data_IF_803365741850
#
_entry.id   IF_803365741850
#
_cell.length_a   1.000
_cell.length_b   1.000
_cell.length_c   1.000
_cell.angle_alpha   90.00
_cell.angle_beta   90.00
_cell.angle_gamma   90.00
#
_symmetry.space_group_name_H-M   'P 1'
#
loop_
_entity.id
_entity.type
_entity.pdbx_description
1 polymer ?
#
# COMPACT_ATOMS: atom_id res chain seq x y z
N UNK A 1 -14.84 6.08 -4.79
CA UNK A 1 -13.95 4.27 -3.54
C UNK A 1 -13.39 4.76 -2.51
N UNK A 2 -12.90 5.90 -2.44
CA UNK A 2 -12.28 6.56 -0.62
C UNK A 2 -12.68 5.56 0.03
N UNK A 3 -13.69 5.50 0.35
CA UNK A 3 -14.75 4.53 1.79
C UNK A 3 -14.37 2.87 1.21
N UNK A 4 -14.29 2.95 0.43
CA UNK A 4 -13.98 0.99 0.19
C UNK A 4 -12.56 0.87 1.06
N UNK A 5 -11.67 1.52 0.25
CA UNK A 5 -10.54 1.53 0.62
C UNK A 5 -10.05 1.86 2.09
N UNK A 6 -10.63 2.95 2.86
CA UNK A 6 -10.85 3.17 4.11
C UNK A 6 -11.37 1.92 4.84
N UNK A 7 -12.07 1.41 4.36
CA UNK A 7 -13.02 0.12 5.36
C UNK A 7 -11.90 -0.79 4.78
N UNK A 8 -11.42 -1.04 4.12
CA UNK A 8 -10.64 -1.91 3.78
C UNK A 8 -9.19 -1.66 4.93
N UNK A 9 -8.27 -0.83 4.81
CA UNK A 9 -7.19 -0.54 5.92
C UNK A 9 -7.94 -0.51 7.19
N UNK A 10 -9.17 -0.54 7.42
CA UNK A 10 -9.44 -0.16 8.88
C UNK A 10 -9.34 -1.70 9.24
N UNK A 11 -10.17 -2.95 8.44
CA UNK A 11 -10.06 -4.41 8.73
C UNK A 11 -8.59 -4.58 8.76
N UNK A 12 -7.95 -4.41 7.97
CA UNK A 12 -6.62 -4.44 8.06
C UNK A 12 -6.16 -4.59 9.05
N UNK A 13 -5.75 -3.18 9.98
CA UNK A 13 -5.23 -2.82 10.96
C UNK A 13 -6.09 -3.93 12.35
N UNK A 14 -7.32 -4.03 12.31
CA UNK A 14 -8.24 -4.18 13.06
C UNK A 14 -8.07 -5.83 13.46
N UNK A 15 -8.22 -6.65 12.22
CA UNK A 15 -8.27 -7.78 12.28
C UNK A 15 -6.47 -8.49 11.99
N UNK A 16 -5.70 -7.79 11.68
CA UNK A 16 -4.53 -8.27 11.77
C UNK A 16 -3.31 -7.39 12.15
N UNK A 17 -3.51 -6.55 13.18
CA UNK A 17 -2.81 -5.32 12.89
C UNK A 17 -1.92 -4.38 11.89
N UNK A 18 -1.84 -5.03 11.03
CA UNK A 18 -1.24 -4.58 10.18
C UNK A 18 -1.27 -2.99 9.73
N UNK A 19 -0.29 -2.34 9.54
CA UNK A 19 -0.42 -0.72 9.61
C UNK A 19 -0.27 -0.15 10.84
N UNK A 20 -0.85 -0.56 11.52
CA UNK A 20 -1.08 -0.61 13.23
C UNK A 20 -2.38 0.23 13.11
N UNK A 21 -2.93 0.49 14.68
CA UNK A 21 -4.22 1.13 14.54
C UNK A 21 -4.01 2.41 14.23
N UNK A 22 -2.58 3.04 15.12
CA UNK A 22 -2.37 4.46 15.06
C UNK A 22 -2.23 5.27 13.99
N UNK A 23 -1.45 4.46 13.27
CA UNK A 23 -1.38 4.79 11.54
C UNK A 23 -2.67 4.95 11.00
N UNK A 24 -3.57 4.58 11.79
CA UNK A 24 -4.63 3.99 10.16
C UNK A 24 -4.87 5.66 9.64
N UNK A 25 -4.81 6.78 10.52
CA UNK A 25 -5.11 8.17 10.14
C UNK A 25 -4.42 8.44 9.00
N UNK A 26 -3.09 8.10 8.85
CA UNK A 26 -1.58 8.41 8.33
C UNK A 26 -2.65 7.25 6.61
N UNK A 27 -2.57 6.31 6.66
CA UNK A 27 -2.82 5.16 6.07
C UNK A 27 -3.92 5.34 4.98
N UNK A 28 -4.92 6.15 5.78
CA UNK A 28 -6.20 6.22 5.00
C UNK A 28 -5.83 8.00 4.07
N UNK A 29 -5.14 8.72 4.96
CA UNK A 29 -5.04 9.82 3.72
C UNK A 29 -3.51 9.25 2.62
N UNK A 30 -2.81 8.41 3.24
CA UNK A 30 -1.64 8.12 2.19
C UNK A 30 -2.41 7.60 0.90
N UNK A 31 -2.83 6.47 1.19
CA UNK A 31 -3.39 5.38 0.36
C UNK A 31 -4.54 5.19 -0.17
N UNK A 32 -5.79 6.24 0.69
CA UNK A 32 -7.12 6.18 0.39
C UNK A 32 -7.65 7.34 -0.11
N UNK A 33 -6.83 8.59 -0.12
CA UNK A 33 -6.33 9.62 -0.67
C UNK A 33 -5.37 10.28 -1.23
N UNK A 34 -4.32 10.55 -1.11
CA UNK A 34 -3.34 11.05 -1.94
C UNK A 34 -3.20 10.38 -3.30
N UNK A 35 -2.82 9.16 -2.84
CA UNK A 35 -2.72 8.39 -4.32
C UNK A 35 -3.77 8.30 -5.39
N UNK A 36 -4.71 7.88 -4.75
CA UNK A 36 -5.53 7.97 -5.82
C UNK A 36 -6.13 9.02 -6.79
N UNK A 37 -6.21 10.47 -5.82
CA UNK A 37 -6.53 11.47 -6.30
C UNK A 37 -5.53 12.08 -7.13
N UNK A 38 -4.21 12.18 -6.83
CA UNK A 38 -3.19 12.67 -7.36
C UNK A 38 -2.96 11.95 -8.61
N UNK A 39 -2.82 10.20 -8.42
CA UNK A 39 -2.46 9.83 -9.90
C UNK A 39 -4.18 9.85 -10.96
N UNK A 40 -5.27 10.09 -10.29
CA UNK A 40 -6.30 10.41 -11.26
C UNK A 40 -6.25 11.51 -11.78
N UNK A 41 -5.93 12.75 -11.34
CA UNK A 41 -5.35 14.34 -11.55
C UNK A 41 -4.51 14.11 -12.68
N UNK A 42 -3.54 13.16 -12.83
CA UNK A 42 -2.65 13.04 -13.67
C UNK A 42 -3.22 12.52 -14.90
N UNK A 43 -3.78 11.49 -14.53
CA UNK A 43 -4.55 10.60 -15.73
C UNK A 43 -5.70 11.42 -16.43
N UNK A 44 -5.89 12.26 -15.68
CA UNK A 44 -6.97 13.21 -16.35
C UNK A 44 -6.13 14.25 -17.50
N UNK A 45 -5.10 14.61 -16.91
CA UNK A 45 -4.58 15.98 -17.67
C UNK A 45 -4.07 15.53 -18.60
N UNK A 46 -3.64 14.33 -18.12
CA UNK A 46 -2.94 13.33 -19.97
C UNK A 46 -3.47 13.17 -21.00
N UNK A 47 -5.00 12.52 -20.92
CA UNK A 47 -6.18 12.17 -21.42
C UNK A 47 -6.38 13.65 -22.71
N UNK A 48 -6.72 14.81 -21.12
CA UNK A 48 -7.47 15.68 -21.40
C UNK A 48 -6.00 16.69 -22.40
N UNK A 49 -5.27 16.18 -22.39
CA UNK A 49 -3.90 17.07 -23.28
C UNK A 49 -3.96 16.40 -24.54
N UNK A 50 -4.01 15.35 -24.74
CA UNK A 50 -4.52 14.10 -25.98
C UNK A 50 -5.97 13.57 -26.34
N UNK A 51 -6.54 15.08 -26.13
CA UNK A 51 -7.79 14.96 -27.12
C UNK A 51 -9.32 15.01 -26.59
N UNK A 52 -9.05 14.39 -25.02
CA UNK A 52 -10.03 14.25 -24.03
C UNK A 52 -10.77 12.82 -24.13
N UNK A 53 -11.97 13.05 -24.30
CA UNK A 53 -12.66 11.53 -24.12
C UNK A 53 -12.77 10.92 -26.06
N UNK A 54 -12.27 11.32 -26.78
CA UNK A 54 -11.66 11.06 -27.72
C UNK A 54 -10.00 11.04 -28.19
N UNK A 55 -9.45 10.15 -26.78
CA UNK A 55 -8.23 9.91 -26.88
C UNK A 55 -8.13 8.46 -27.50
N UNK A 56 -7.54 8.25 -28.69
CA UNK A 56 -7.03 7.05 -28.55
C UNK A 56 -6.51 6.15 -27.24
N UNK A 57 -6.96 4.71 -27.57
CA UNK A 57 -6.93 3.57 -26.44
C UNK A 57 -5.56 3.62 -25.44
N UNK A 58 -4.12 3.78 -26.15
CA UNK A 58 -2.86 3.77 -26.20
C UNK A 58 -3.01 5.09 -25.09
N UNK A 59 -3.26 6.53 -25.52
CA UNK A 59 -2.82 7.25 -24.17
C UNK A 59 -3.86 6.48 -23.11
N UNK A 60 -4.81 6.46 -22.65
CA UNK A 60 -5.38 5.51 -21.65
C UNK A 60 -4.39 5.01 -20.71
N UNK A 61 -3.71 3.88 -21.73
CA UNK A 61 -2.91 3.06 -21.21
C UNK A 61 -1.29 4.07 -20.43
N UNK A 62 -1.21 4.79 -21.21
CA UNK A 62 0.33 5.68 -20.98
C UNK A 62 -0.17 6.53 -19.75
N UNK A 63 -1.25 7.37 -19.91
CA UNK A 63 -1.93 7.87 -18.20
C UNK A 63 -2.07 7.00 -17.77
N UNK A 64 -2.87 5.76 -17.59
CA UNK A 64 -2.65 5.02 -16.29
C UNK A 64 -1.51 4.72 -15.75
N UNK A 65 -0.59 4.71 -16.29
CA UNK A 65 0.90 4.13 -15.79
C UNK A 65 1.46 5.03 -15.26
N UNK A 66 1.72 6.96 -15.94
CA UNK A 66 2.26 8.12 -15.44
C UNK A 66 1.55 8.14 -13.97
N UNK A 67 -0.24 8.04 -13.80
CA UNK A 67 -0.63 8.37 -13.38
C UNK A 67 -0.65 7.61 -11.98
N UNK A 68 -0.53 6.14 -11.79
CA UNK A 68 -0.28 5.21 -10.75
C UNK A 68 0.92 5.43 -10.01
N UNK A 69 1.74 5.04 -11.29
CA UNK A 69 3.61 5.26 -10.74
C UNK A 69 3.69 7.08 -10.43
N UNK A 70 3.46 7.68 -10.61
CA UNK A 70 3.02 9.52 -9.53
C UNK A 70 2.27 9.25 -8.56
N UNK A 71 1.16 8.57 -8.58
CA UNK A 71 0.42 8.45 -7.65
C UNK A 71 1.02 7.69 -6.10
N UNK A 72 1.79 6.65 -6.54
CA UNK A 72 2.18 5.97 -5.11
C UNK A 72 3.33 6.85 -5.13
N UNK A 73 4.27 7.15 -5.67
CA UNK A 73 5.19 8.62 -5.33
C UNK A 73 4.62 9.25 -4.43
N UNK A 74 3.78 9.86 -4.86
CA UNK A 74 3.24 10.96 -4.22
C UNK A 74 2.46 10.46 -2.45
N UNK A 75 1.70 9.34 -2.66
CA UNK A 75 1.62 8.79 -0.97
C UNK A 75 3.04 8.52 -0.66
N UNK A 76 4.09 7.87 -1.05
CA UNK A 76 5.21 7.34 -0.56
C UNK A 76 6.10 8.85 -0.10
N UNK A 77 5.89 9.67 -0.83
CA UNK A 77 6.78 11.31 0.00
C UNK A 77 5.72 11.43 0.93
N UNK A 78 4.28 11.44 0.93
CA UNK A 78 4.01 12.29 2.20
C UNK A 78 4.12 11.12 3.45
N UNK A 79 4.30 10.04 3.08
CA UNK A 79 4.12 8.85 4.76
C UNK A 79 5.79 8.86 4.63
N UNK A 80 6.59 9.63 3.84
CA UNK A 80 8.42 9.94 4.84
C UNK A 80 8.20 11.44 5.06
N UNK A 81 7.63 12.14 4.68
CA UNK A 81 7.59 13.12 5.74
C UNK A 81 6.87 12.67 7.00
N UNK A 82 5.82 12.78 6.90
CA UNK A 82 4.66 12.05 8.16
C UNK A 82 6.04 11.57 9.57
N UNK A 83 6.79 10.52 8.73
CA UNK A 83 8.01 9.66 9.48
C UNK A 83 9.11 10.50 10.07
N UNK A 84 9.62 11.54 8.73
CA UNK A 84 10.42 12.34 8.90
C UNK A 84 10.14 13.52 10.04
N UNK A 85 9.02 14.16 10.44
CA UNK A 85 8.73 15.19 11.66
C UNK A 85 8.20 14.35 12.94
N UNK A 86 8.44 13.44 12.94
CA UNK A 86 8.03 12.44 14.00
C UNK A 86 9.24 12.78 15.19
N UNK A 87 10.37 12.88 14.97
CA UNK A 87 11.44 13.39 15.88
C UNK A 87 11.35 14.78 16.69
N UNK A 88 11.02 15.58 15.71
CA UNK A 88 10.87 17.20 15.50
C UNK A 88 9.81 17.36 16.82
N UNK A 89 8.51 16.53 16.65
CA UNK A 89 7.38 16.64 17.58
C UNK A 89 7.26 16.29 18.33
N UNK A 90 7.95 14.89 18.89
CA UNK A 90 7.64 13.68 19.60
C UNK A 90 9.04 13.12 20.48
N UNK A 91 9.49 13.99 20.99
CA UNK A 91 10.28 13.43 22.44
C UNK A 91 10.00 13.62 23.79
N UNK A 92 10.95 12.61 24.41
CA UNK A 92 10.84 12.08 26.01
C UNK A 92 11.79 13.34 26.50
N UNK A 93 11.71 13.25 28.09
CA UNK A 93 12.45 14.00 28.89
C UNK A 93 13.73 14.12 28.52
N UNK A 94 14.43 13.22 28.12
CA UNK A 94 15.96 12.81 27.10
C UNK A 94 16.41 13.37 26.36
N UNK A 95 15.36 14.06 25.66
CA UNK A 95 15.44 14.30 23.89
C UNK A 95 15.10 13.36 22.89
N UNK A 96 15.17 11.86 23.59
CA UNK A 96 15.00 10.81 22.89
C UNK A 96 13.55 10.55 21.28
N UNK A 97 13.74 10.47 20.28
CA UNK A 97 12.17 10.67 19.59
C UNK A 97 11.49 9.08 20.60
N UNK A 98 9.76 9.86 20.80
CA UNK A 98 9.28 8.43 21.18
C UNK A 98 8.74 7.27 19.79
N UNK A 99 8.62 7.81 18.91
CA UNK A 99 8.31 6.61 17.40
C UNK A 99 9.51 6.78 16.82
N UNK A 100 9.46 7.40 15.62
CA UNK A 100 10.45 6.96 14.19
C UNK A 100 11.20 8.05 14.56
N UNK A 101 12.93 7.31 14.91
CA UNK A 101 13.80 8.60 15.40
C UNK A 101 14.53 9.22 14.15
N UNK A 102 14.23 8.75 12.83
CA UNK A 102 15.04 9.56 11.91
C UNK A 102 14.07 10.45 11.16
N UNK A 103 14.89 11.64 11.19
CA UNK A 103 14.35 12.58 10.81
C UNK A 103 14.59 12.52 8.65
N UNK A 104 13.84 14.13 8.54
CA UNK A 104 13.65 14.16 6.93
C UNK A 104 14.57 13.40 6.16
N UNK A 105 16.07 13.60 6.37
CA UNK A 105 17.48 13.56 5.79
C UNK A 105 17.34 12.09 5.76
N UNK A 106 17.35 11.15 6.47
CA UNK A 106 16.70 9.75 6.36
C UNK A 106 15.41 9.33 5.95
N UNK A 107 14.07 9.63 5.82
CA UNK A 107 13.32 8.83 6.09
C UNK A 107 13.02 9.32 4.47
N UNK A 108 12.86 10.24 3.93
CA UNK A 108 12.61 11.01 3.19
C UNK A 108 13.30 10.05 1.13
N UNK A 109 14.99 9.91 1.75
CA UNK A 109 15.64 9.08 0.41
C UNK A 109 14.88 7.48 0.99
N UNK A 110 15.24 7.04 2.02
CA UNK A 110 14.57 5.58 2.30
C UNK A 110 13.29 5.25 1.77
N UNK A 111 12.21 6.65 2.19
CA UNK A 111 11.19 5.73 1.09
C UNK A 111 11.17 6.50 -0.09
N UNK A 112 12.02 7.30 -0.73
CA UNK A 112 11.44 8.04 -2.00
C UNK A 112 12.73 6.99 -3.06
N UNK A 113 13.57 6.59 -2.49
CA UNK A 113 14.63 5.83 -3.76
C UNK A 113 14.09 4.02 -4.12
N UNK A 114 13.40 3.37 -3.34
CA UNK A 114 12.68 1.93 -3.40
C UNK A 114 11.39 2.88 -4.39
N UNK A 115 10.81 3.27 -3.89
CA UNK A 115 9.63 3.47 -4.55
C UNK A 115 9.84 4.39 -6.10
N UNK A 116 10.80 5.54 -6.54
CA UNK A 116 10.62 5.70 -7.89
C UNK A 116 11.51 4.67 -8.83
N UNK A 117 12.70 4.28 -7.93
CA UNK A 117 13.51 2.81 -8.82
C UNK A 117 12.39 1.49 -9.07
N UNK A 118 11.69 1.04 -7.75
CA UNK A 118 11.16 -0.06 -7.73
C UNK A 118 9.29 -0.15 -7.69
N UNK A 119 8.74 0.29 -6.67
CA UNK A 119 7.42 0.06 -6.92
C UNK A 119 7.05 0.84 -7.37
N UNK A 120 7.42 2.08 -7.75
CA UNK A 120 5.88 2.83 -9.27
C UNK A 120 6.80 2.35 -10.36
N UNK A 121 7.69 1.57 -10.64
CA UNK A 121 7.77 0.99 -11.97
C UNK A 121 6.71 -0.09 -11.75
N UNK A 122 6.88 -1.32 -10.78
CA UNK A 122 5.87 -2.58 -10.79
C UNK A 122 4.38 -1.85 -10.87
N UNK A 123 4.37 -0.65 -9.97
CA UNK A 123 2.80 -0.33 -9.59
C UNK A 123 1.89 0.27 -11.05
N UNK A 124 3.02 0.96 -11.95
CA UNK A 124 2.64 0.79 -13.46
C UNK A 124 2.30 0.18 -14.39
N UNK A 125 3.41 -0.88 -14.25
CA UNK A 125 3.42 -2.10 -15.27
C UNK A 125 1.75 -3.02 -14.46
N UNK A 126 1.59 -3.22 -12.99
CA UNK A 126 0.36 -3.76 -12.81
C UNK A 126 -0.61 -3.12 -13.30
N UNK A 127 -0.98 -1.91 -12.95
CA UNK A 127 -1.97 -0.80 -12.96
C UNK A 127 -2.33 -1.01 -14.86
N UNK A 128 -1.36 -1.07 -15.55
CA UNK A 128 -1.90 -1.43 -16.88
C UNK A 128 -2.13 -2.37 -17.38
N UNK A 129 -1.46 -3.65 -16.82
CA UNK A 129 -2.10 -5.36 -17.27
C UNK A 129 -3.69 -5.28 -16.34
N UNK A 130 -3.99 -4.71 -15.27
CA UNK A 130 -5.29 -4.97 -15.05
C UNK A 130 -6.38 -4.07 -16.02
N UNK A 131 -5.67 -2.69 -16.04
CA UNK A 131 -6.92 -2.07 -16.78
C UNK A 131 -7.12 -2.32 -18.21
N UNK A 132 -5.76 -2.97 -18.99
CA UNK A 132 -6.45 -3.61 -19.98
C UNK A 132 -7.01 -4.93 -19.99
N UNK A 133 -6.56 -5.73 -19.16
CA UNK A 133 -7.49 -7.01 -19.16
C UNK A 133 -8.86 -6.97 -18.73
N UNK A 134 -8.94 -5.87 -17.58
CA UNK A 134 -10.93 -5.02 -17.44
C UNK A 134 -11.69 -4.59 -18.61
N UNK A 135 -10.31 -3.91 -19.17
CA UNK A 135 -11.27 -3.17 -20.22
C UNK A 135 -11.67 -4.13 -21.35
N UNK A 136 -10.27 -4.98 -21.47
CA UNK A 136 -11.01 -6.56 -22.77
C UNK A 136 -11.98 -7.71 -22.58
N UNK A 137 -12.24 -8.07 -20.75
CA UNK A 137 -12.77 -8.64 -20.45
C UNK A 137 -14.16 -8.53 -20.04
N UNK A 138 -14.24 -6.76 -19.46
CA UNK A 138 -15.48 -6.42 -18.60
C UNK A 138 -15.82 -5.00 -19.05
N UNK A 139 -15.34 -4.69 -20.42
CA UNK A 139 -15.51 -3.17 -20.48
C UNK A 139 -17.14 -2.38 -20.11
N UNK A 140 -17.66 -3.16 -19.65
CA UNK A 140 -18.84 -2.59 -18.63
C UNK A 140 -18.86 -2.05 -17.40
N UNK A 141 -17.46 -2.73 -17.07
CA UNK A 141 -16.81 -2.13 -15.54
C UNK A 141 -16.10 -0.92 -15.63
N UNK A 142 -15.52 -0.80 -16.93
CA UNK A 142 -14.97 0.91 -16.92
C UNK A 142 -15.86 2.30 -16.96
N UNK A 143 -15.11 2.88 -15.84
CA UNK A 143 -16.30 4.62 -16.47
C UNK A 143 -16.79 5.05 -17.28
N UNK A 144 -16.13 4.82 -18.90
CA UNK A 144 -16.75 5.29 -20.22
C UNK A 144 -18.48 5.03 -19.76
N UNK A 145 -18.48 3.23 -19.74
CA UNK A 145 -19.61 1.94 -19.95
C UNK A 145 -21.01 2.68 -18.48
N UNK A 146 -20.30 3.33 -17.48
CA UNK A 146 -21.41 3.54 -16.65
C UNK A 146 -21.80 4.96 -16.86
N UNK A 147 -21.47 5.40 -17.63
CA UNK A 147 -21.81 6.91 -18.00
C UNK A 147 -22.55 6.97 -19.00
N UNK A 148 -22.25 5.86 -20.28
CA UNK A 148 -23.22 5.12 -21.50
C UNK A 148 -24.59 4.33 -20.81
N UNK A 149 -24.58 4.11 -19.33
CA UNK A 149 -25.95 3.27 -19.08
C UNK A 149 -26.03 1.97 -19.97
N UNK A 150 -24.78 1.52 -19.95
CA UNK A 150 -24.70 -0.45 -20.57
C UNK A 150 -25.84 -1.28 -19.50
N UNK A 151 -26.41 -1.77 -20.56
CA UNK A 151 -27.53 -2.38 -20.11
C UNK A 151 -27.01 -3.43 -19.12
N UNK A 152 -27.75 -4.20 -18.05
CA UNK A 152 -27.41 -5.32 -17.46
C UNK A 152 -27.38 -6.70 -18.36
N UNK A 153 -26.45 -7.39 -18.71
CA UNK A 153 -26.08 -8.46 -18.77
C UNK A 153 -26.09 -9.50 -18.11
N UNK A 154 -26.53 -10.62 -18.41
CA UNK A 154 -26.40 -11.88 -17.38
C UNK A 154 -25.03 -11.73 -16.22
N UNK A 155 -24.65 -10.93 -15.26
CA UNK A 155 -23.40 -10.38 -14.79
C UNK A 155 -22.69 -11.19 -14.51
N UNK A 156 -22.79 -12.87 -14.34
CA UNK A 156 -22.22 -13.57 -13.07
C UNK A 156 -20.81 -14.68 -14.30
N UNK A 157 -21.63 -15.22 -15.58
CA UNK A 157 -20.80 -15.61 -16.21
C UNK A 157 -19.69 -14.76 -17.24
N UNK A 158 -20.23 -13.36 -17.26
CA UNK A 158 -19.21 -12.66 -17.97
C UNK A 158 -17.85 -12.21 -17.10
N UNK A 159 -18.13 -12.29 -15.62
CA UNK A 159 -17.12 -11.61 -15.11
C UNK A 159 -16.11 -12.71 -14.41
N UNK A 160 -16.40 -14.00 -14.80
CA UNK A 160 -15.37 -15.00 -14.66
C UNK A 160 -13.67 -14.82 -14.76
N UNK A 161 -13.81 -13.87 -15.92
CA UNK A 161 -12.20 -13.82 -16.21
C UNK A 161 -11.58 -12.85 -14.99
N UNK A 162 -12.06 -12.35 -14.67
CA UNK A 162 -11.75 -10.72 -13.61
C UNK A 162 -11.96 -11.64 -12.27
N UNK A 163 -12.93 -12.75 -11.60
CA UNK A 163 -12.59 -13.52 -10.80
C UNK A 163 -11.64 -14.91 -11.23
N UNK A 164 -11.27 -15.15 -12.02
CA UNK A 164 -9.54 -15.62 -12.39
C UNK A 164 -8.90 -15.37 -12.13
N UNK A 165 -8.37 -13.64 -12.46
CA UNK A 165 -7.41 -12.80 -12.33
C UNK A 165 -6.97 -12.62 -10.66
N UNK A 166 -8.26 -12.02 -10.31
CA UNK A 166 -8.42 -12.35 -8.67
C UNK A 166 -7.92 -13.15 -7.97
N UNK A 167 -8.44 -14.84 -8.48
CA UNK A 167 -7.80 -15.98 -7.65
C UNK A 167 -6.39 -16.06 -8.15
N UNK A 168 -5.77 -15.96 -9.30
CA UNK A 168 -4.35 -16.04 -9.48
C UNK A 168 -3.51 -15.15 -8.52
N UNK A 169 -3.92 -13.67 -8.63
CA UNK A 169 -3.26 -13.05 -7.19
C UNK A 169 -3.22 -12.98 -6.36
N UNK A 170 -4.38 -13.70 -5.84
CA UNK A 170 -4.60 -14.66 -4.29
C UNK A 170 -3.49 -15.52 -4.47
N UNK A 171 -3.47 -16.33 -5.42
CA UNK A 171 -2.46 -18.14 -5.54
C UNK A 171 -1.44 -17.38 -5.53
N UNK A 172 -1.05 -16.09 -6.50
CA UNK A 172 0.43 -15.57 -6.06
C UNK A 172 0.59 -15.21 -4.77
N UNK A 173 0.15 -14.58 -3.70
CA UNK A 173 0.56 -14.05 -3.01
C UNK A 173 2.10 -14.78 -1.83
N UNK A 174 2.05 -15.93 -1.86
CA UNK A 174 3.08 -16.55 -1.17
C UNK A 174 4.39 -16.33 -1.86
N UNK A 175 4.68 -15.68 -2.93
CA UNK A 175 5.79 -15.20 -3.09
C UNK A 175 6.54 -13.77 -2.51
N UNK A 176 5.56 -13.41 -1.75
CA UNK A 176 5.52 -12.63 -0.48
C UNK A 176 6.99 -12.98 0.68
N UNK A 177 6.85 -14.26 0.61
CA UNK A 177 7.22 -14.89 1.43
C UNK A 177 8.71 -15.22 1.45
N UNK A 178 9.04 -14.86 0.03
CA UNK A 178 10.59 -14.91 -0.77
C UNK A 178 11.26 -13.35 -0.45
N UNK A 179 10.31 -12.77 0.10
CA UNK A 179 11.38 -11.08 0.89
C UNK A 179 11.78 -11.36 1.89
N UNK A 180 13.06 -11.15 2.27
CA UNK A 180 13.84 -11.40 3.67
C UNK A 180 13.93 -9.70 4.32
N UNK A 181 13.80 -9.46 5.30
CA UNK A 181 14.29 -8.36 5.58
C UNK A 181 12.31 -7.41 6.34
N UNK A 182 12.13 -6.31 7.19
CA UNK A 182 11.87 -5.98 7.52
C UNK A 182 11.25 -4.08 6.46
N UNK A 183 10.63 -4.10 5.75
CA UNK A 183 10.03 -2.34 5.41
C UNK A 183 10.67 -1.57 5.81
N UNK A 184 11.30 -0.91 4.94
CA UNK A 184 11.55 0.38 6.27
C UNK A 184 10.55 1.50 6.97
N UNK A 185 10.26 1.49 7.84
CA UNK A 185 9.05 1.81 8.91
C UNK A 185 8.62 1.46 9.62
N UNK A 186 8.54 0.02 9.28
CA UNK A 186 8.19 -1.34 9.67
C UNK A 186 8.60 -2.02 11.30
N UNK A 187 9.55 -1.24 11.73
CA UNK A 187 10.37 -1.86 12.67
C UNK A 187 9.39 -2.34 14.39
N UNK A 188 9.94 -4.03 14.66
CA UNK A 188 9.46 -4.43 15.72
C UNK A 188 10.53 -3.22 17.02
N UNK A 189 9.34 -3.56 18.42
CA UNK A 189 10.74 -2.84 19.37
C UNK A 189 11.41 -3.56 19.99
N UNK A 190 11.81 -4.61 19.49
CA UNK A 190 13.07 -5.55 19.66
C UNK A 190 14.27 -5.06 18.64
N UNK A 191 13.87 -4.75 17.61
CA UNK A 191 15.14 -4.73 16.53
C UNK A 191 15.22 -2.91 16.15
N UNK A 192 14.64 -2.34 16.52
CA UNK A 192 14.80 -1.00 16.02
C UNK A 192 16.19 -0.17 16.80
N UNK A 193 16.32 -1.09 17.98
CA UNK A 193 17.60 -0.19 18.92
C UNK A 193 19.09 -0.93 17.95
N UNK A 194 18.75 -1.55 16.66
CA UNK A 194 20.07 -2.81 16.50
C UNK A 194 19.98 -2.18 14.71
N UNK A 195 18.86 -1.51 14.36
CA UNK A 195 19.31 -0.66 13.07
C UNK A 195 20.23 0.25 12.86
N UNK A 196 21.09 0.17 11.92
CA UNK A 196 22.15 0.83 11.59
C UNK A 196 21.97 1.59 10.29
N UNK A 197 22.06 3.07 10.92
CA UNK A 197 21.58 4.35 10.03
C UNK A 197 22.89 5.80 10.25
N UNK A 198 23.34 5.30 9.27
CA UNK A 198 24.16 6.74 9.31
C UNK A 198 25.70 5.74 9.32
N UNK A 199 25.64 4.72 9.68
CA UNK A 199 26.93 4.00 10.45
C UNK A 199 27.08 3.39 11.47
N UNK A 200 25.56 4.06 12.65
CA UNK A 200 25.78 3.56 13.60
C UNK A 200 23.86 3.43 14.30
N UNK A 201 23.78 2.12 14.78
CA UNK A 201 22.81 1.68 15.76
C UNK A 201 22.27 2.74 16.08
N UNK A 202 20.84 2.47 16.67
CA UNK A 202 20.59 3.53 17.43
C UNK A 202 20.71 3.23 18.70
N UNK A 203 20.85 2.76 19.40
CA UNK A 203 21.10 2.08 20.62
C UNK A 203 19.59 2.12 21.84
N UNK A 204 18.69 2.74 21.42
CA UNK A 204 17.66 2.30 22.07
C UNK A 204 16.35 2.48 21.79
N UNK A 205 15.65 1.67 22.19
CA UNK A 205 13.87 1.66 21.50
C UNK A 205 13.05 2.83 22.01
N UNK A 206 12.65 2.96 21.09
CA UNK A 206 11.80 4.45 21.34
C UNK A 206 10.41 4.26 22.62
N UNK A 207 10.30 4.68 23.19
CA UNK A 207 9.79 4.56 24.59
C UNK A 207 7.77 4.04 23.63
N UNK A 208 7.62 4.97 22.46
CA UNK A 208 6.06 4.68 22.04
C UNK A 208 6.01 3.40 21.19
N UNK A 209 7.47 2.63 20.41
CA UNK A 209 6.97 0.96 20.44
C UNK A 209 7.39 0.56 21.28
N UNK A 210 7.96 0.48 22.24
CA UNK A 210 8.14 -0.32 23.65
C UNK A 210 7.03 -0.06 24.98
N UNK A 211 6.20 1.02 25.08
CA UNK A 211 5.40 1.36 25.87
C UNK A 211 3.87 1.85 25.06
N UNK A 212 4.12 1.68 24.12
CA UNK A 212 2.80 2.24 23.53
C UNK A 212 1.43 1.77 23.51
N UNK A 213 0.41 2.41 23.06
CA UNK A 213 -1.10 1.64 23.52
C UNK A 213 -0.88 0.50 22.08
N UNK A 214 -0.88 -0.59 22.11
CA UNK A 214 -1.46 -1.41 21.20
C UNK A 214 -2.85 -1.89 21.32
N UNK A 215 -3.28 -2.08 20.11
CA UNK A 215 -4.74 -3.01 19.84
C UNK A 215 -4.39 -4.68 19.80
N UNK A 216 -4.80 -5.20 21.14
CA UNK A 216 -5.03 -7.07 20.94
C UNK A 216 -6.31 -7.19 19.61
N UNK A 217 -4.90 -7.50 18.27
CA UNK A 217 -5.93 -8.19 17.47
C UNK A 217 -6.59 -9.27 17.50
N UNK A 218 -7.15 -9.58 16.25
CA UNK A 218 -7.63 -11.25 16.49
C UNK A 218 -6.28 -12.20 15.69
N UNK A 219 -5.71 -12.01 14.49
CA UNK A 219 -5.04 -12.56 13.74
C UNK A 219 -3.38 -11.70 13.51
N UNK A 220 -2.59 -11.03 14.57
CA UNK A 220 -1.55 -10.60 14.11
C UNK A 220 -0.76 -11.08 13.16
N UNK A 221 0.02 -10.70 12.36
CA UNK A 221 0.53 -10.79 11.30
C UNK A 221 0.20 -11.83 10.36
N UNK A 222 -1.20 -11.51 9.86
CA UNK A 222 -2.28 -13.27 9.59
C UNK A 222 -1.98 -14.34 9.92
N UNK A 223 -1.21 -14.09 11.22
CA UNK A 223 -1.25 -15.86 12.11
C UNK A 223 -2.26 -15.91 12.90
N UNK A 224 -2.71 -17.56 13.24
CA UNK A 224 -3.74 -17.77 14.15
C UNK A 224 -2.86 -18.96 15.34
N UNK A 225 -2.95 -18.60 16.29
CA UNK A 225 -2.30 -19.34 17.16
C UNK A 225 -1.94 -20.62 17.39
N UNK A 226 -1.26 -21.12 16.86
CA UNK A 226 -0.90 -22.57 16.35
C UNK A 226 -1.04 -23.62 15.39
N UNK A 227 -1.15 -22.07 14.19
CA UNK A 227 -1.05 -22.83 12.56
C UNK A 227 0.41 -22.55 12.48
N UNK A 228 0.66 -23.32 11.63
CA UNK A 228 2.42 -23.09 10.34
C UNK A 228 2.22 -21.79 9.93
N UNK A 229 2.92 -21.09 9.54
CA UNK A 229 3.10 -19.91 8.06
C UNK A 229 2.55 -20.41 7.39
N UNK A 230 2.97 -21.50 6.68
CA UNK A 230 1.81 -21.46 5.37
C UNK A 230 0.08 -21.87 5.57
N UNK A 231 -0.19 -22.23 6.49
CA UNK A 231 -1.23 -22.23 6.95
C UNK A 231 -1.91 -20.89 6.94
N UNK A 232 -1.47 -19.85 7.91
CA UNK A 232 -2.03 -18.47 8.31
C UNK A 232 -1.47 -17.73 7.03
N UNK A 233 -0.58 -17.64 6.46
CA UNK A 233 -0.52 -17.36 4.70
C UNK A 233 -1.90 -17.69 3.92
N UNK A 234 -1.89 -18.95 3.86
CA UNK A 234 -3.15 -18.97 2.99
C UNK A 234 -4.80 -18.52 3.74
N UNK A 235 -4.76 -18.50 4.78
CA UNK A 235 -6.10 -17.10 5.39
C UNK A 235 -5.54 -15.88 5.30
N UNK A 236 -4.31 -15.45 4.93
CA UNK A 236 -3.93 -14.19 4.64
C UNK A 236 -4.41 -14.11 3.32
N UNK A 237 -4.71 -14.85 2.27
CA UNK A 237 -4.77 -14.39 1.13
C UNK A 237 -6.13 -14.08 1.06
N UNK A 238 -7.23 -13.68 1.67
CA UNK A 238 -8.40 -12.77 2.14
C UNK A 238 -8.18 -11.59 1.93
N UNK A 239 -6.78 -11.14 2.04
CA UNK A 239 -6.36 -9.94 1.84
C UNK A 239 -5.32 -9.60 0.65
N UNK A 240 -5.55 -9.02 -0.17
CA UNK A 240 -4.25 -8.65 -1.21
C UNK A 240 -3.63 -7.46 -0.24
N UNK A 241 -2.47 -7.88 0.22
CA UNK A 241 -1.82 -6.67 0.54
C UNK A 241 -0.70 -6.91 1.44
N UNK A 242 0.38 -6.41 0.87
CA UNK A 242 1.68 -6.47 1.33
C UNK A 242 2.50 -7.51 2.07
N UNK A 243 3.51 -8.46 1.87
CA UNK A 243 4.48 -9.52 2.33
C UNK A 243 4.59 -8.69 4.05
N UNK A 244 3.74 -9.12 5.03
CA UNK A 244 4.12 -8.91 6.04
C UNK A 244 5.04 -10.15 6.84
N UNK A 245 6.33 -9.83 7.25
CA UNK A 245 6.60 -11.13 8.23
C UNK A 245 5.87 -11.93 8.95
N UNK A 246 6.59 -13.37 8.94
CA UNK A 246 6.37 -14.28 9.82
C UNK A 246 7.47 -13.70 11.31
N UNK A 247 6.59 -13.46 12.57
CA UNK A 247 7.50 -13.41 13.56
C UNK A 247 8.18 -15.10 13.71
N UNK A 248 9.72 -14.49 13.97
CA UNK A 248 10.71 -15.66 14.16
C UNK A 248 10.61 -16.24 15.74
#
# INVERSE_FOLDING_TARGET
DVYKRQIALLLQAIIFGDGGILAFGANCFNMAFVLPYVGYAVYRLIVRMAGGDLAKDRVHYIAAAIGSYIGINAAAFCASVEFGIQPLLFKDAAGNALYCPYDLTVSVPAMMIPHLAVAGIIEAIFTVAVFAFVKKTSPELTYESILTGGENANTTKKHMPVFALIALLIATTPLGLLATGTAWGEWGADEIADIVTNGSALGYTPKGLAEGWSLSVLMPDYAVSGMNEAAAYILSLIHISEPTRPIS
#
